data_IF_140935238900
#
_entry.id   IF_140935238900
#
_cell.length_a   1.000
_cell.length_b   1.000
_cell.length_c   1.000
_cell.angle_alpha   90.00
_cell.angle_beta   90.00
_cell.angle_gamma   90.00
#
_symmetry.space_group_name_H-M   'P 1'
#
loop_
_entity.id
_entity.type
_entity.pdbx_description
1 polymer ?
#
# COMPACT_ATOMS: atom_id res chain seq x y z
N UNK A 1 4.67 -8.05 -6.54
CA UNK A 1 3.48 -7.11 -6.28
C UNK A 1 4.34 -5.55 -6.05
N UNK A 2 4.86 -5.47 -5.03
CA UNK A 2 5.31 -4.25 -4.50
C UNK A 2 6.71 -3.46 -4.95
N UNK A 3 7.51 -4.78 -5.46
CA UNK A 3 8.72 -4.18 -6.20
C UNK A 3 8.37 -3.09 -7.67
N UNK A 4 7.16 -4.10 -8.08
CA UNK A 4 6.79 -3.00 -9.37
C UNK A 4 6.23 -1.72 -8.80
N UNK A 5 5.33 -1.57 -7.94
CA UNK A 5 4.68 0.07 -7.15
C UNK A 5 6.03 0.39 -6.63
N UNK A 6 7.18 0.00 -6.37
CA UNK A 6 8.45 0.63 -6.19
C UNK A 6 9.34 1.25 -7.07
N UNK A 7 9.43 0.53 -8.03
CA UNK A 7 9.34 0.81 -9.82
C UNK A 7 8.95 2.35 -10.18
N UNK A 8 7.78 1.51 -10.24
CA UNK A 8 6.43 3.09 -11.03
C UNK A 8 6.64 4.07 -10.18
N UNK A 9 6.84 3.79 -8.58
CA UNK A 9 6.53 5.30 -7.77
C UNK A 9 7.90 5.47 -8.09
N UNK A 10 8.95 5.32 -8.15
CA UNK A 10 10.14 6.30 -8.74
C UNK A 10 10.10 6.72 -10.25
N UNK A 11 9.44 6.04 -11.10
CA UNK A 11 9.62 6.70 -12.60
C UNK A 11 8.82 7.77 -12.38
N UNK A 12 7.00 7.61 -11.29
CA UNK A 12 6.57 8.60 -11.18
C UNK A 12 6.80 9.95 -10.55
N UNK A 13 8.10 9.99 -10.06
CA UNK A 13 8.99 11.08 -9.51
C UNK A 13 9.52 11.85 -10.45
N UNK A 14 9.76 11.49 -11.76
CA UNK A 14 10.55 11.60 -12.59
C UNK A 14 9.50 12.19 -13.61
N UNK A 15 8.60 11.52 -13.47
CA UNK A 15 7.10 11.95 -15.02
C UNK A 15 6.24 12.50 -14.29
N UNK A 16 6.08 12.89 -12.82
CA UNK A 16 5.09 13.72 -12.40
C UNK A 16 3.75 13.45 -12.43
N UNK A 17 2.88 12.88 -13.17
CA UNK A 17 1.84 12.14 -13.61
C UNK A 17 0.43 11.85 -12.46
N UNK A 18 -0.26 12.97 -12.62
CA UNK A 18 -1.34 12.84 -12.08
C UNK A 18 -2.45 11.31 -11.74
N UNK A 19 -2.54 10.94 -13.06
CA UNK A 19 -2.78 9.69 -13.32
C UNK A 19 -2.09 8.36 -13.21
N UNK A 20 -0.71 8.25 -13.58
CA UNK A 20 -0.54 7.34 -12.63
C UNK A 20 -0.06 7.68 -11.30
N UNK A 21 -0.18 8.22 -10.24
CA UNK A 21 -0.18 8.19 -9.28
C UNK A 21 -1.17 8.06 -8.65
N UNK A 22 -2.69 7.97 -8.95
CA UNK A 22 -4.18 7.97 -8.41
C UNK A 22 -3.86 5.91 -9.19
N UNK A 23 -3.03 5.76 -10.12
CA UNK A 23 -3.24 4.19 -10.85
C UNK A 23 -2.46 3.29 -9.24
N UNK A 24 -1.40 3.79 -8.98
CA UNK A 24 -0.37 3.14 -7.96
C UNK A 24 -1.21 3.09 -6.86
N UNK A 25 -1.51 4.25 -6.67
CA UNK A 25 -2.55 4.13 -5.41
C UNK A 25 -3.18 3.69 -5.28
N UNK A 26 -4.49 2.96 -5.98
CA UNK A 26 -5.08 1.88 -6.08
C UNK A 26 -4.51 0.52 -6.06
N UNK A 27 -3.67 0.32 -6.65
CA UNK A 27 -3.01 -0.81 -6.90
C UNK A 27 -2.04 -1.29 -5.45
N UNK A 28 -1.52 -0.26 -4.89
CA UNK A 28 -0.95 0.06 -4.00
C UNK A 28 -2.43 -0.59 -2.89
N UNK A 29 -3.48 -0.14 -2.37
CA UNK A 29 -4.38 -0.33 -1.36
C UNK A 29 -4.71 -1.77 -1.87
N UNK A 30 -5.05 -2.42 -3.09
CA UNK A 30 -5.06 -3.97 -3.72
C UNK A 30 -4.30 -4.64 -3.06
N UNK A 31 -2.76 -4.56 -3.60
CA UNK A 31 -1.62 -5.17 -3.32
C UNK A 31 -1.86 -5.08 -1.39
N UNK A 32 -1.34 -4.19 -0.87
CA UNK A 32 -1.21 -4.37 0.91
C UNK A 32 -2.87 -4.87 1.07
N UNK A 33 -3.69 -4.94 0.74
CA UNK A 33 -4.84 -5.42 1.57
C UNK A 33 -4.87 -6.92 1.40
N UNK A 34 -4.39 -7.11 0.15
CA UNK A 34 -4.22 -8.70 -0.01
C UNK A 34 -2.75 -9.28 1.27
N UNK A 35 -2.13 -8.81 1.69
CA UNK A 35 -0.87 -8.69 2.52
C UNK A 35 -1.54 -9.04 3.61
N UNK A 36 -2.45 -7.64 4.41
CA UNK A 36 -2.60 -7.95 5.32
C UNK A 36 -3.98 -9.10 5.58
N UNK A 37 -4.61 -10.16 4.60
CA UNK A 37 -5.48 -10.66 4.81
C UNK A 37 -4.57 -12.16 4.87
N UNK A 38 -3.05 -12.20 3.89
CA UNK A 38 -2.21 -13.48 3.87
C UNK A 38 -1.27 -13.21 5.56
N UNK A 39 -1.07 -12.09 5.91
CA UNK A 39 -0.03 -12.25 7.11
C UNK A 39 -1.07 -12.33 8.52
N UNK A 40 -2.25 -12.20 8.28
CA UNK A 40 -3.31 -12.59 9.34
C UNK A 40 -3.57 -14.08 9.34
N UNK A 41 -3.76 -14.20 8.31
CA UNK A 41 -3.81 -16.01 8.28
C UNK A 41 -2.94 -16.93 8.29
N UNK A 42 -1.85 -16.48 8.03
CA UNK A 42 -0.59 -17.39 8.24
C UNK A 42 -0.28 -17.20 9.73
N UNK A 43 -0.67 -16.02 10.29
CA UNK A 43 -0.77 -16.03 12.34
C UNK A 43 -2.01 -16.76 12.53
N UNK A 44 -3.40 -16.89 12.44
CA UNK A 44 -4.06 -17.32 12.92
C UNK A 44 -3.85 -18.84 12.93
N UNK A 45 -3.27 -19.43 11.52
CA UNK A 45 -2.90 -21.01 11.28
C UNK A 45 -2.08 -21.40 11.85
N UNK A 46 -1.06 -20.68 12.97
CA UNK A 46 0.06 -20.91 13.60
C UNK A 46 0.72 -20.86 12.86
N UNK A 47 1.20 -20.45 11.62
CA UNK A 47 2.34 -20.93 10.65
C UNK A 47 4.18 -19.46 10.92
N UNK A 48 3.39 -18.75 11.45
CA UNK A 48 4.60 -17.60 11.52
C UNK A 48 4.38 -17.52 13.62
N UNK A 49 5.69 -18.48 14.17
CA UNK A 49 6.21 -18.34 15.39
C UNK A 49 6.50 -16.80 16.10
N UNK A 50 6.97 -15.99 14.90
CA UNK A 50 7.27 -14.89 15.47
C UNK A 50 6.33 -13.43 15.50
N UNK A 51 5.23 -14.15 16.25
CA UNK A 51 4.45 -12.12 16.74
C UNK A 51 5.33 -10.85 16.07
N UNK A 52 6.14 -10.70 16.37
CA UNK A 52 7.20 -9.65 16.43
C UNK A 52 6.97 -8.98 14.87
N UNK A 53 7.75 -10.27 13.95
CA UNK A 53 7.65 -10.14 12.97
C UNK A 53 6.55 -10.00 12.13
N UNK A 54 5.58 -11.03 12.44
CA UNK A 54 4.05 -11.02 11.61
C UNK A 54 3.82 -9.39 12.44
N UNK A 55 3.25 -9.02 12.89
CA UNK A 55 2.64 -7.72 13.89
C UNK A 55 3.25 -6.33 13.14
N UNK A 56 4.94 -6.38 12.85
CA UNK A 56 5.68 -5.22 11.96
C UNK A 56 5.18 -5.66 10.61
N UNK A 57 5.00 -6.57 9.61
CA UNK A 57 4.62 -6.60 8.54
C UNK A 57 2.77 -6.72 8.46
N UNK A 58 1.88 -7.11 9.22
CA UNK A 58 0.77 -6.08 9.06
C UNK A 58 0.52 -4.80 9.36
N UNK A 59 1.33 -3.98 9.88
CA UNK A 59 1.25 -2.50 10.58
C UNK A 59 2.04 -1.97 9.14
N UNK A 60 2.94 -2.53 8.62
CA UNK A 60 3.81 -1.53 7.62
C UNK A 60 2.46 -1.63 6.50
N UNK A 61 2.22 -2.98 6.09
CA UNK A 61 0.49 -3.02 4.83
C UNK A 61 -0.19 -1.71 5.69
N UNK A 62 -1.00 -1.81 6.64
CA UNK A 62 -1.79 -0.96 7.11
C UNK A 62 -1.34 0.41 6.71
N UNK A 63 0.04 0.97 6.95
CA UNK A 63 0.51 2.19 6.87
C UNK A 63 0.48 2.28 5.41
N UNK A 64 0.43 1.35 4.44
CA UNK A 64 0.68 1.87 2.93
C UNK A 64 -0.68 1.76 2.70
N UNK A 65 -1.50 0.92 2.99
CA UNK A 65 -2.79 1.16 2.49
C UNK A 65 -3.56 2.48 2.99
N UNK A 66 -3.20 2.60 4.47
CA UNK A 66 -3.72 4.18 4.75
C UNK A 66 -3.03 5.28 4.28
N UNK A 67 -2.07 5.35 3.99
CA UNK A 67 -1.17 6.22 3.12
C UNK A 67 -1.66 6.45 1.68
N UNK A 68 -1.72 5.32 0.78
CA UNK A 68 -2.69 5.52 -0.68
C UNK A 68 -3.94 5.67 -0.31
N UNK A 69 -4.58 5.58 0.31
CA UNK A 69 -5.81 6.45 0.76
C UNK A 69 -5.80 7.73 0.79
N UNK A 70 -4.90 8.40 2.02
CA UNK A 70 -4.56 9.79 2.45
C UNK A 70 -4.08 10.12 0.61
N UNK A 71 -3.88 9.65 -0.07
CA UNK A 71 -2.97 10.12 -1.17
C UNK A 71 -4.26 10.72 -2.48
N UNK A 72 -5.26 9.60 -2.63
CA UNK A 72 -7.01 9.86 -3.24
C UNK A 72 -7.35 10.70 -2.77
N UNK A 73 -7.72 10.37 -1.24
CA UNK A 73 -8.32 11.80 -0.87
C UNK A 73 -7.72 13.18 -1.37
N UNK A 74 -6.34 13.65 -0.76
CA UNK A 74 -5.67 14.39 -1.03
C UNK A 74 -6.09 15.09 -2.76
N UNK A 75 -5.62 14.43 -3.83
CA UNK A 75 -6.11 14.16 -5.15
C UNK A 75 -7.48 14.72 -5.32
N UNK A 76 -8.36 13.90 -4.92
CA UNK A 76 -9.48 14.43 -4.65
C UNK A 76 -10.35 15.64 -4.44
N UNK A 77 -9.90 15.62 -3.09
CA UNK A 77 -10.01 16.95 -2.11
C UNK A 77 -9.57 18.20 -2.59
N UNK A 78 -8.52 18.18 -3.53
CA UNK A 78 -7.87 19.69 -3.73
C UNK A 78 -8.74 20.40 -4.73
N UNK A 79 -9.43 20.38 -5.75
CA UNK A 79 -10.36 21.08 -6.22
C UNK A 79 -10.91 21.95 -5.72
N UNK A 80 -10.47 22.72 -5.42
CA UNK A 80 -11.30 24.00 -5.08
C UNK A 80 -10.37 25.52 -5.64
N UNK A 81 -10.53 25.73 -6.49
CA UNK A 81 -10.46 27.02 -7.31
C UNK A 81 -11.58 27.29 -8.67
#
# INVERSE_FOLDING_TARGET
>A
GVIMLLVAGIANFFIQSSALMITLSVLAIGIFSAFILHDLKRVQDGHETNYITATLGVYLSLYNVFQSILMLLGIGGGRDE
#
